data_IF_741553744123
#
_entry.id   IF_741553744123
#
_cell.length_a   1.000
_cell.length_b   1.000
_cell.length_c   1.000
_cell.angle_alpha   90.00
_cell.angle_beta   90.00
_cell.angle_gamma   90.00
#
_symmetry.space_group_name_H-M   'P 1'
#
loop_
_entity.id
_entity.type
_entity.pdbx_description
1 polymer ?
#
# COMPACT_ATOMS: atom_id res chain seq x y z
N UNK A 1 20.20 -11.95 -10.73
CA UNK A 1 20.39 -12.11 -9.67
C UNK A 1 19.96 -10.89 -8.97
N UNK A 2 19.22 -10.72 -7.71
CA UNK A 2 18.23 -9.88 -7.29
C UNK A 2 19.55 -9.22 -6.39
N UNK A 3 19.25 -7.67 -6.14
CA UNK A 3 19.56 -7.00 -5.44
C UNK A 3 19.16 -7.01 -3.66
N UNK A 4 20.02 -7.21 -2.56
CA UNK A 4 19.28 -7.19 -1.35
C UNK A 4 18.35 -5.99 -1.31
N UNK A 5 18.42 -4.69 -1.45
CA UNK A 5 17.98 -3.55 -1.53
C UNK A 5 16.43 -3.60 -2.13
N UNK A 6 16.46 -4.21 -3.27
CA UNK A 6 15.15 -4.36 -3.87
C UNK A 6 14.19 -4.63 -2.86
N UNK A 7 14.73 -5.86 -1.87
CA UNK A 7 13.59 -6.33 -0.98
C UNK A 7 13.86 -5.85 0.65
N UNK A 8 14.59 -5.01 0.65
CA UNK A 8 15.17 -4.87 2.44
C UNK A 8 15.24 -3.01 2.56
N UNK A 9 14.70 -2.95 3.46
CA UNK A 9 14.39 -1.71 3.78
C UNK A 9 15.06 -1.27 5.63
N UNK A 10 16.24 0.09 5.68
CA UNK A 10 16.37 0.30 6.81
C UNK A 10 15.36 1.27 7.80
N UNK A 11 14.46 0.51 7.78
CA UNK A 11 12.82 1.28 8.38
C UNK A 11 12.85 0.55 9.34
N UNK A 12 11.96 0.65 10.68
CA UNK A 12 11.25 0.35 12.08
C UNK A 12 10.02 -0.97 11.57
N UNK A 13 8.82 0.39 10.65
CA UNK A 13 7.81 -1.05 10.41
C UNK A 13 7.90 -1.03 9.53
N UNK A 14 7.67 -2.66 9.17
CA UNK A 14 7.95 -3.73 8.30
C UNK A 14 7.93 -5.10 8.76
N UNK A 15 7.85 -6.22 7.78
CA UNK A 15 8.11 -7.73 8.22
C UNK A 15 9.42 -7.98 8.42
N UNK A 16 9.92 -8.43 9.85
CA UNK A 16 11.28 -8.27 9.99
C UNK A 16 11.19 -9.85 9.10
N UNK A 17 12.74 -9.90 8.62
CA UNK A 17 13.79 -11.15 8.13
C UNK A 17 13.68 -12.08 9.13
N UNK A 18 13.02 -13.25 8.77
CA UNK A 18 13.22 -15.16 10.00
C UNK A 18 14.56 -15.72 9.62
N UNK A 19 15.17 -14.27 9.36
CA UNK A 19 16.89 -15.01 9.63
C UNK A 19 17.54 -14.68 10.19
N UNK A 20 19.17 -15.25 10.83
CA UNK A 20 20.11 -15.20 11.65
C UNK A 20 21.48 -14.86 10.73
N UNK A 21 22.12 -14.18 10.95
CA UNK A 21 23.66 -14.61 10.87
C UNK A 21 24.56 -14.88 11.74
N UNK A 22 25.79 -15.88 11.75
CA UNK A 22 26.83 -15.81 12.29
C UNK A 22 27.55 -15.33 12.29
N UNK A 23 28.46 -15.45 13.30
CA UNK A 23 29.60 -14.79 13.58
C UNK A 23 30.67 -14.19 12.03
N UNK A 24 30.76 -15.45 11.06
CA UNK A 24 31.45 -15.56 10.27
C UNK A 24 29.83 -14.74 8.41
N UNK A 25 28.85 -13.95 8.66
CA UNK A 25 27.86 -13.86 8.55
C UNK A 25 27.61 -14.29 7.47
N UNK A 26 27.20 -15.99 7.87
CA UNK A 26 27.03 -16.77 6.57
C UNK A 26 24.97 -16.78 7.27
N UNK A 27 24.42 -16.46 6.81
CA UNK A 27 23.20 -16.46 6.80
C UNK A 27 22.12 -17.97 7.83
N UNK A 28 21.40 -18.01 8.25
CA UNK A 28 20.57 -19.19 8.39
C UNK A 28 18.87 -18.79 8.71
N UNK A 29 18.21 -19.65 8.19
CA UNK A 29 16.75 -19.38 8.18
C UNK A 29 16.37 -20.05 10.21
N UNK A 30 15.46 -19.07 10.80
CA UNK A 30 14.42 -19.55 11.55
C UNK A 30 14.13 -20.59 11.49
N UNK A 31 13.89 -21.49 13.05
CA UNK A 31 13.12 -23.07 12.44
C UNK A 31 10.83 -22.22 12.89
N UNK A 32 10.54 -23.26 12.08
CA UNK A 32 8.73 -22.58 12.33
C UNK A 32 8.62 -22.62 14.06
N UNK A 33 9.22 -23.16 14.73
CA UNK A 33 8.85 -22.87 16.05
C UNK A 33 9.13 -21.46 17.13
N UNK A 34 10.00 -20.91 16.15
CA UNK A 34 10.81 -19.32 16.39
C UNK A 34 9.86 -18.15 15.86
N UNK A 35 8.52 -18.66 15.16
CA UNK A 35 7.91 -17.65 14.12
C UNK A 35 6.24 -17.54 15.03
N UNK A 36 6.12 -16.69 15.01
CA UNK A 36 5.91 -14.93 14.26
C UNK A 36 7.36 -14.75 15.03
N UNK A 37 8.49 -13.68 14.08
CA UNK A 37 9.39 -12.98 14.45
C UNK A 37 8.61 -11.61 14.68
N UNK A 38 8.72 -11.04 16.17
CA UNK A 38 7.72 -9.84 16.26
C UNK A 38 9.87 -9.04 16.39
N UNK A 39 8.74 -8.01 16.11
CA UNK A 39 9.75 -6.44 16.03
C UNK A 39 9.67 -6.22 17.55
N UNK A 40 10.81 -5.96 17.99
CA UNK A 40 11.45 -5.05 19.38
C UNK A 40 11.15 -3.43 19.77
N UNK A 41 10.24 -3.38 21.02
CA UNK A 41 9.85 -2.31 21.40
C UNK A 41 11.26 -1.51 21.26
N UNK A 42 11.44 -0.01 20.72
CA UNK A 42 12.30 1.02 20.55
C UNK A 42 11.49 2.18 21.01
N UNK A 43 12.21 3.07 22.10
CA UNK A 43 11.98 4.47 22.12
C UNK A 43 11.85 5.48 21.12
N UNK A 44 12.66 5.06 19.69
CA UNK A 44 13.12 6.21 18.81
C UNK A 44 13.25 5.65 17.18
N UNK A 45 12.08 5.85 16.34
CA UNK A 45 11.93 5.23 15.31
C UNK A 45 12.94 5.99 14.41
N UNK A 46 13.28 6.81 14.59
CA UNK A 46 14.29 7.68 13.64
C UNK A 46 15.46 6.97 13.15
N UNK A 47 15.98 7.05 12.27
CA UNK A 47 17.30 6.01 11.41
C UNK A 47 18.82 6.90 12.70
N UNK A 48 19.56 6.29 13.13
CA UNK A 48 20.51 6.80 13.92
C UNK A 48 21.25 7.95 13.09
N UNK A 49 21.56 8.87 13.80
CA UNK A 49 22.40 9.99 12.69
C UNK A 49 24.09 10.06 13.68
N UNK A 50 24.55 10.33 12.90
CA UNK A 50 26.22 9.96 13.36
C UNK A 50 26.16 11.58 13.49
N UNK A 51 27.98 12.27 13.90
CA UNK A 51 28.24 13.12 13.96
C UNK A 51 28.52 13.60 12.80
N UNK A 52 28.51 15.12 11.57
CA UNK A 52 28.40 15.67 10.42
C UNK A 52 29.75 15.06 10.20
N UNK A 53 31.00 14.89 11.15
CA UNK A 53 32.70 14.84 10.77
C UNK A 53 33.18 13.52 11.01
N UNK A 54 32.23 12.46 11.67
CA UNK A 54 32.21 10.83 11.51
C UNK A 54 32.11 10.34 9.98
N UNK A 55 33.32 10.62 9.38
CA UNK A 55 33.44 9.96 7.91
C UNK A 55 33.42 8.30 7.96
N UNK A 56 33.32 7.77 9.07
CA UNK A 56 33.55 6.56 9.22
C UNK A 56 32.35 6.22 9.20
N UNK A 57 30.87 6.41 9.79
CA UNK A 57 29.82 5.86 10.20
C UNK A 57 28.61 5.76 8.78
N UNK A 58 28.05 4.79 8.71
CA UNK A 58 27.00 4.58 7.54
C UNK A 58 26.05 4.55 8.32
N UNK A 59 24.70 5.38 7.83
CA UNK A 59 23.36 5.32 8.32
C UNK A 59 23.04 3.68 9.23
N UNK A 60 22.50 3.98 10.27
CA UNK A 60 22.27 2.56 11.00
C UNK A 60 20.32 2.52 10.80
N UNK A 61 19.65 1.33 10.06
CA UNK A 61 18.27 0.77 10.40
C UNK A 61 17.81 1.50 11.76
N UNK A 62 16.80 2.20 11.92
CA UNK A 62 16.37 2.13 13.26
C UNK A 62 16.05 0.82 14.55
N UNK A 63 16.01 -0.52 14.20
CA UNK A 63 16.42 -1.23 14.13
C UNK A 63 17.71 -1.82 15.05
N UNK A 64 18.20 -1.44 14.55
CA UNK A 64 19.89 -0.84 15.02
C UNK A 64 20.31 -1.09 16.58
N UNK A 65 19.30 -0.02 17.13
CA UNK A 65 19.17 0.58 18.45
C UNK A 65 18.77 -0.66 19.69
N UNK A 66 17.76 -1.81 18.59
CA UNK A 66 17.64 -2.72 19.50
C UNK A 66 19.03 -4.02 19.84
N UNK A 67 19.65 -3.97 20.48
CA UNK A 67 21.09 -4.56 21.08
C UNK A 67 20.70 -5.83 21.31
N UNK A 68 19.82 -6.40 22.35
CA UNK A 68 19.60 -7.11 23.07
C UNK A 68 18.35 -8.28 21.76
N UNK A 69 17.99 -7.14 21.02
CA UNK A 69 17.33 -8.28 20.29
C UNK A 69 17.66 -8.52 18.93
N UNK A 70 18.62 -7.83 18.75
CA UNK A 70 19.64 -8.76 17.26
C UNK A 70 20.44 -9.61 17.72
N UNK A 71 21.67 -9.48 18.87
CA UNK A 71 22.45 -10.58 19.69
C UNK A 71 21.84 -11.48 20.10
N UNK A 72 21.67 -12.65 19.39
CA UNK A 72 20.79 -13.67 20.29
C UNK A 72 21.29 -14.73 20.37
N UNK A 73 21.16 -15.73 21.88
CA UNK A 73 21.68 -17.36 21.73
C UNK A 73 20.61 -18.33 21.32
N UNK A 74 21.37 -18.55 20.32
CA UNK A 74 20.29 -19.99 19.61
C UNK A 74 21.10 -21.28 19.17
N UNK A 75 20.38 -22.21 19.62
CA UNK A 75 20.63 -23.64 19.07
C UNK A 75 19.99 -23.76 17.45
N UNK A 76 20.56 -24.11 16.71
CA UNK A 76 19.79 -24.40 15.44
C UNK A 76 20.27 -26.05 14.72
N UNK A 77 20.66 -26.57 15.84
CA UNK A 77 20.71 -28.10 15.74
C UNK A 77 22.43 -28.62 15.93
N UNK A 78 23.14 -27.41 16.21
CA UNK A 78 24.19 -27.51 16.12
C UNK A 78 25.17 -26.86 17.78
N UNK A 79 24.37 -26.75 18.59
CA UNK A 79 24.52 -26.28 19.63
C UNK A 79 24.30 -24.91 19.82
N UNK A 80 24.31 -24.35 21.24
CA UNK A 80 24.23 -22.93 21.18
C UNK A 80 25.45 -21.79 21.21
N UNK A 81 24.85 -20.90 19.97
CA UNK A 81 25.82 -20.10 19.31
C UNK A 81 25.19 -18.72 19.18
N UNK A 82 26.48 -17.71 19.26
CA UNK A 82 25.86 -16.44 18.93
C UNK A 82 25.15 -16.41 17.64
N UNK A 83 24.47 -15.34 17.72
CA UNK A 83 23.58 -14.74 15.99
C UNK A 83 23.15 -13.58 16.33
N UNK A 84 23.18 -13.16 15.36
CA UNK A 84 22.91 -11.93 14.79
C UNK A 84 21.37 -11.37 14.03
N UNK A 85 20.53 -11.01 14.44
CA UNK A 85 19.04 -10.85 13.33
C UNK A 85 19.57 -9.67 12.28
N UNK A 86 18.52 -9.96 11.19
CA UNK A 86 19.31 -8.57 10.44
C UNK A 86 17.70 -7.36 10.93
N UNK A 87 18.72 -6.14 10.95
CA UNK A 87 18.42 -5.07 11.29
C UNK A 87 17.43 -4.31 10.45
N UNK A 88 17.55 -4.97 9.13
CA UNK A 88 16.37 -4.28 7.98
C UNK A 88 14.93 -5.07 8.07
N UNK A 89 13.97 -4.50 7.57
CA UNK A 89 12.80 -4.83 7.26
C UNK A 89 12.23 -5.19 5.81
N UNK A 90 11.25 -6.28 5.41
CA UNK A 90 10.92 -6.07 4.16
C UNK A 90 10.49 -4.70 3.06
N UNK A 91 10.17 -4.48 2.08
CA UNK A 91 9.64 -3.88 1.83
C UNK A 91 8.08 -3.18 2.14
N UNK A 92 7.04 -1.96 2.46
CA UNK A 92 5.80 -1.98 2.74
C UNK A 92 4.72 -3.06 2.05
N UNK A 93 5.31 -3.24 0.32
CA UNK A 93 4.12 -4.18 0.01
C UNK A 93 4.18 -5.38 0.00
N UNK A 94 5.13 -5.90 1.01
CA UNK A 94 5.31 -7.60 1.15
C UNK A 94 4.69 -7.70 2.46
N UNK A 95 3.97 -7.06 3.18
CA UNK A 95 2.87 -7.74 4.01
C UNK A 95 1.51 -8.10 3.72
N UNK A 96 1.35 -7.07 3.03
CA UNK A 96 0.23 -7.06 1.99
C UNK A 96 0.11 -7.81 0.64
N UNK A 97 1.27 -7.95 -0.17
CA UNK A 97 1.45 -9.14 -1.08
C UNK A 97 0.87 -10.02 -1.61
N UNK A 98 -0.01 -10.89 -0.54
CA UNK A 98 -0.55 -12.10 -0.22
C UNK A 98 -2.07 -12.15 0.27
N UNK A 99 -2.48 -10.97 1.00
CA UNK A 99 -3.74 -10.84 1.21
C UNK A 99 -5.21 -11.26 1.31
N UNK A 100 -4.66 -11.42 -0.34
CA UNK A 100 -6.18 -11.88 -0.76
C UNK A 100 -6.43 -13.55 -0.57
N UNK A 101 -5.07 -14.03 -0.48
CA UNK A 101 -4.98 -15.20 -0.23
C UNK A 101 -5.63 -15.93 1.10
N UNK A 102 -5.04 -14.65 2.39
CA UNK A 102 -5.86 -14.71 3.62
C UNK A 102 -6.96 -14.63 3.47
N UNK A 103 -7.61 -14.14 3.00
CA UNK A 103 -9.03 -13.56 2.92
C UNK A 103 -9.69 -14.71 2.72
N UNK A 104 -9.57 -15.95 2.31
CA UNK A 104 -10.26 -17.09 2.00
C UNK A 104 -10.42 -17.99 3.48
N UNK A 105 -9.19 -17.48 4.39
CA UNK A 105 -10.02 -18.52 5.33
C UNK A 105 -9.09 -17.90 6.59
N UNK A 106 -9.33 -16.61 7.29
CA UNK A 106 -8.84 -15.78 8.16
C UNK A 106 -8.59 -16.59 9.56
N UNK A 107 -9.24 -17.84 9.66
CA UNK A 107 -9.03 -18.54 11.14
C UNK A 107 -8.46 -19.57 10.78
N UNK A 108 -7.79 -20.03 9.60
CA UNK A 108 -6.37 -20.74 9.61
C UNK A 108 -5.53 -20.62 10.05
N UNK A 109 -4.19 -21.75 11.10
CA UNK A 109 -3.33 -21.23 11.69
C UNK A 109 -2.27 -22.27 11.26
N UNK A 110 -2.68 -23.25 10.86
CA UNK A 110 -1.55 -24.07 10.21
C UNK A 110 -1.45 -23.80 8.22
N UNK A 111 -1.77 -22.71 7.59
CA UNK A 111 -1.72 -22.74 6.08
C UNK A 111 -2.08 -21.54 6.42
N UNK A 112 -1.17 -20.08 5.28
CA UNK A 112 -1.54 -19.19 4.72
C UNK A 112 -3.30 -19.20 4.32
N UNK A 113 -4.09 -20.21 3.76
CA UNK A 113 -5.50 -20.71 3.34
C UNK A 113 -5.13 -22.24 3.58
N UNK A 114 -6.35 -23.21 4.19
CA UNK A 114 -6.65 -24.45 3.85
C UNK A 114 -6.64 -24.59 2.19
N UNK A 115 -5.92 -25.44 1.86
CA UNK A 115 -5.66 -26.05 0.16
C UNK A 115 -6.52 -26.43 -0.45
N UNK A 116 -7.87 -26.97 0.37
CA UNK A 116 -9.34 -27.20 -0.39
C UNK A 116 -10.11 -25.86 -0.31
N UNK A 117 -9.59 -24.66 0.34
CA UNK A 117 -10.41 -23.22 0.03
C UNK A 117 -9.72 -22.54 -0.99
N UNK A 118 -8.38 -22.83 -1.08
CA UNK A 118 -7.96 -22.08 -2.00
C UNK A 118 -7.87 -22.51 -3.17
N UNK A 119 -8.23 -23.88 -4.00
CA UNK A 119 -8.68 -24.39 -4.80
C UNK A 119 -9.87 -24.22 -5.43
N UNK A 120 -10.40 -24.25 -4.52
CA UNK A 120 -12.12 -24.05 -4.52
C UNK A 120 -12.02 -22.26 -5.35
N UNK A 121 -11.62 -21.28 -4.40
CA UNK A 121 -11.77 -20.38 -4.96
C UNK A 121 -10.95 -19.36 -5.96
N UNK A 122 -9.96 -19.74 -5.96
CA UNK A 122 -8.17 -19.50 -6.73
C UNK A 122 -7.91 -20.48 -7.90
N UNK A 123 -8.52 -21.51 -7.85
CA UNK A 123 -8.06 -22.91 -8.67
C UNK A 123 -8.47 -22.07 -10.13
N UNK A 124 -7.71 -22.79 -11.16
CA UNK A 124 -8.10 -23.12 -12.62
C UNK A 124 -9.19 -23.52 -12.66
N UNK A 125 -10.29 -22.79 -13.62
CA UNK A 125 -11.46 -22.88 -13.85
C UNK A 125 -12.03 -23.18 -15.59
N UNK A 126 -12.96 -24.03 -15.63
CA UNK A 126 -13.00 -24.47 -17.34
C UNK A 126 -13.33 -23.01 -17.55
N UNK A 127 -12.57 -22.88 -18.96
CA UNK A 127 -12.76 -21.24 -19.23
C UNK A 127 -11.45 -20.18 -19.31
N UNK A 128 -10.91 -20.93 -17.79
CA UNK A 128 -10.12 -19.50 -17.06
C UNK A 128 -8.97 -20.18 -16.61
N UNK A 129 -7.95 -20.58 -17.93
CA UNK A 129 -6.74 -21.32 -17.76
C UNK A 129 -5.83 -21.28 -16.39
N UNK A 130 -6.03 -19.67 -15.91
CA UNK A 130 -4.65 -19.09 -15.03
C UNK A 130 -5.07 -19.21 -13.89
N UNK A 131 -6.35 -19.33 -13.15
CA UNK A 131 -6.63 -19.34 -11.96
C UNK A 131 -7.13 -17.43 -11.32
N UNK A 132 -6.68 -17.62 -9.77
CA UNK A 132 -6.77 -16.29 -9.44
C UNK A 132 -7.84 -15.73 -8.58
N UNK A 133 -7.98 -14.54 -8.03
CA UNK A 133 -8.95 -13.73 -7.76
C UNK A 133 -9.77 -13.43 -9.41
N UNK A 134 -11.15 -13.55 -9.27
CA UNK A 134 -12.06 -13.17 -10.48
C UNK A 134 -11.78 -11.97 -11.00
N UNK A 135 -11.91 -11.16 -9.79
CA UNK A 135 -12.01 -9.35 -10.55
C UNK A 135 -10.75 -8.63 -8.99
N UNK A 136 -9.98 -8.13 -9.58
CA UNK A 136 -9.43 -7.35 -8.76
C UNK A 136 -9.74 -5.58 -9.64
N UNK A 137 -10.05 -5.03 -8.46
CA UNK A 137 -10.05 -3.43 -8.85
C UNK A 137 -9.12 -2.92 -7.55
N UNK A 138 -8.58 -1.68 -8.59
CA UNK A 138 -7.24 -0.80 -7.72
C UNK A 138 -6.88 -0.12 -8.94
N UNK A 139 -6.61 0.75 -8.46
CA UNK A 139 -5.94 2.35 -8.86
C UNK A 139 -4.62 1.52 -10.11
N UNK A 140 -4.16 2.37 -11.03
CA UNK A 140 -3.32 2.35 -12.09
C UNK A 140 -1.74 1.94 -11.03
N UNK A 141 -1.71 3.30 -10.39
CA UNK A 141 -0.90 3.57 -9.67
C UNK A 141 -0.02 1.87 -8.78
N UNK A 142 -0.67 1.20 -8.77
CA UNK A 142 -0.28 -0.12 -8.01
C UNK A 142 0.42 -0.92 -8.81
N UNK A 143 0.34 -0.68 -10.23
CA UNK A 143 0.94 -1.62 -11.36
C UNK A 143 2.41 -1.65 -11.19
N UNK A 144 3.08 -0.63 -11.08
CA UNK A 144 4.77 -0.61 -10.35
C UNK A 144 4.91 -0.92 -8.95
N UNK A 145 3.54 -1.07 -8.09
CA UNK A 145 3.68 -1.09 -6.51
C UNK A 145 3.34 -2.62 -6.18
N UNK A 146 1.86 -1.85 -5.53
CA UNK A 146 1.47 -4.15 -4.72
C UNK A 146 1.19 -4.81 -5.72
N UNK A 147 0.87 -5.07 -7.25
CA UNK A 147 0.84 -5.58 -8.18
C UNK A 147 2.05 -6.65 -8.60
N UNK A 148 3.56 -5.51 -8.36
CA UNK A 148 4.30 -6.70 -8.59
C UNK A 148 4.79 -7.26 -7.67
N UNK A 149 4.69 -7.02 -6.47
CA UNK A 149 4.74 -8.09 -5.44
C UNK A 149 3.94 -8.87 -4.91
N UNK A 150 2.63 -8.73 -5.63
CA UNK A 150 1.48 -9.51 -5.23
C UNK A 150 2.03 -10.84 -6.19
N UNK A 151 2.19 -10.68 -7.87
CA UNK A 151 2.39 -11.26 -8.82
C UNK A 151 3.42 -12.46 -8.48
N UNK A 152 4.63 -11.50 -7.73
CA UNK A 152 6.09 -12.33 -8.03
C UNK A 152 5.73 -13.40 -6.51
N UNK A 153 5.34 -12.60 -5.51
CA UNK A 153 5.35 -13.76 -4.52
C UNK A 153 3.97 -14.94 -4.86
N UNK A 154 3.45 -14.71 -5.50
CA UNK A 154 2.43 -15.48 -5.29
C UNK A 154 3.18 -17.17 -6.38
N UNK A 155 3.76 -16.09 -7.60
CA UNK A 155 4.44 -17.26 -8.33
C UNK A 155 5.69 -18.22 -7.69
N UNK A 156 6.09 -17.62 -6.68
CA UNK A 156 6.80 -18.26 -5.36
C UNK A 156 6.31 -19.22 -5.15
N UNK A 157 4.81 -18.48 -4.29
CA UNK A 157 4.18 -19.81 -3.63
C UNK A 157 3.84 -21.06 -4.65
N UNK A 158 3.57 -20.39 -5.86
CA UNK A 158 2.65 -21.83 -6.82
C UNK A 158 3.89 -22.59 -7.16
N UNK A 159 5.18 -21.60 -7.10
CA UNK A 159 6.91 -22.62 -7.85
C UNK A 159 6.80 -23.71 -5.96
N UNK A 160 6.15 -23.30 -5.44
CA UNK A 160 6.72 -23.94 -4.02
C UNK A 160 5.76 -25.23 -3.73
N UNK A 161 4.38 -25.14 -4.65
CA UNK A 161 3.47 -26.14 -4.11
C UNK A 161 2.48 -25.53 -3.34
N UNK A 162 2.27 -24.93 -2.75
CA UNK A 162 1.38 -24.23 -1.97
C UNK A 162 0.13 -23.71 -2.51
N UNK A 163 0.45 -23.17 -3.91
CA UNK A 163 -0.82 -22.81 -4.83
C UNK A 163 -1.15 -23.73 -5.99
N UNK A 164 -2.74 -23.38 -6.33
CA UNK A 164 -3.18 -24.05 -7.72
C UNK A 164 -3.08 -23.27 -8.86
N UNK A 165 -2.93 -21.65 -8.63
CA UNK A 165 -2.93 -20.98 -9.81
C UNK A 165 -1.64 -20.49 -10.05
N UNK A 166 -1.78 -19.67 -11.53
CA UNK A 166 -0.11 -19.92 -11.76
C UNK A 166 -0.23 -17.89 -11.62
N UNK A 167 -1.36 -17.60 -11.91
CA UNK A 167 -1.61 -15.95 -12.02
C UNK A 167 -2.43 -15.73 -10.39
N UNK A 168 -1.99 -14.43 -9.74
CA UNK A 168 -2.99 -14.03 -8.75
C UNK A 168 -4.27 -13.65 -8.80
N UNK A 169 -4.23 -12.85 -10.28
CA UNK A 169 -5.67 -12.16 -10.72
C UNK A 169 -6.33 -12.56 -12.02
N UNK A 170 -7.44 -12.96 -12.13
CA UNK A 170 -8.02 -13.77 -13.31
C UNK A 170 -8.19 -12.48 -14.39
N UNK A 171 -8.76 -11.13 -13.79
CA UNK A 171 -9.13 -9.61 -14.83
C UNK A 171 -8.91 -8.21 -13.34
N UNK A 172 -7.79 -7.94 -13.78
CA UNK A 172 -7.57 -6.58 -13.42
C UNK A 172 -8.71 -5.44 -13.56
N UNK A 173 -9.08 -5.01 -12.98
CA UNK A 173 -9.48 -3.27 -13.33
C UNK A 173 -9.19 -1.98 -12.59
N UNK A 174 -8.45 -1.22 -13.56
CA UNK A 174 -8.29 -0.13 -12.92
C UNK A 174 -9.51 0.73 -13.19
N UNK A 175 -9.97 1.23 -12.16
CA UNK A 175 -10.97 2.95 -12.31
C UNK A 175 -10.11 4.05 -12.59
N UNK A 176 -10.60 5.20 -13.19
CA UNK A 176 -10.39 5.94 -13.70
C UNK A 176 -10.07 7.25 -12.60
N UNK A 177 -9.34 8.03 -12.23
CA UNK A 177 -9.26 9.16 -11.62
C UNK A 177 -10.87 10.17 -11.28
N UNK A 178 -10.81 10.41 -10.37
CA UNK A 178 -12.08 11.39 -10.21
C UNK A 178 -10.62 12.74 -9.86
N UNK A 179 -10.66 13.33 -10.22
CA UNK A 179 -10.11 14.74 -10.70
C UNK A 179 -10.76 16.21 -10.03
N UNK A 180 -10.16 17.05 -9.87
CA UNK A 180 -10.60 18.50 -9.66
C UNK A 180 -9.50 19.72 -10.24
N UNK A 181 -10.36 20.58 -10.32
CA UNK A 181 -9.57 22.35 -10.46
C UNK A 181 -8.70 22.25 -9.09
N UNK A 182 -7.68 22.67 -9.45
CA UNK A 182 -6.54 23.71 -8.40
C UNK A 182 -6.39 24.78 -8.70
N UNK A 183 -6.39 26.18 -7.69
CA UNK A 183 -5.83 27.15 -7.99
C UNK A 183 -4.28 27.63 -7.47
N UNK A 184 -4.15 28.33 -8.23
CA UNK A 184 -2.69 29.10 -8.13
C UNK A 184 -2.46 30.53 -7.63
N UNK A 185 -2.56 31.29 -6.84
CA UNK A 185 -1.59 32.97 -6.87
C UNK A 185 -0.93 33.06 -8.08
N UNK A 186 -1.07 34.59 -8.06
CA UNK A 186 0.14 35.04 -9.33
C UNK A 186 1.85 34.58 -8.63
N UNK A 187 2.12 34.14 -7.55
CA UNK A 187 3.41 33.59 -7.27
C UNK A 187 3.56 32.09 -7.46
N UNK A 188 2.54 30.98 -8.18
CA UNK A 188 2.65 30.01 -8.59
C UNK A 188 2.35 29.22 -7.26
N UNK A 189 1.99 30.03 -6.18
CA UNK A 189 1.00 28.59 -5.03
C UNK A 189 0.01 28.60 -4.99
N UNK A 190 -0.29 27.53 -4.21
CA UNK A 190 -1.57 26.67 -4.27
C UNK A 190 -2.56 27.36 -3.79
N UNK A 191 -3.49 27.49 -3.51
CA UNK A 191 -4.94 28.64 -2.68
C UNK A 191 -5.89 27.29 -2.65
N UNK A 192 -6.64 27.05 -1.70
CA UNK A 192 -7.74 26.42 -1.34
C UNK A 192 -8.69 26.43 -2.43
N UNK A 193 -8.71 25.41 -3.37
CA UNK A 193 -10.13 25.17 -4.07
C UNK A 193 -11.53 25.43 -3.34
N UNK A 194 -11.61 25.56 -2.05
CA UNK A 194 -13.03 25.80 -1.52
C UNK A 194 -13.07 27.10 -1.47
N UNK A 195 -12.33 28.11 -1.60
CA UNK A 195 -12.05 29.48 -0.99
C UNK A 195 -12.54 30.45 -2.15
N UNK A 196 -12.09 29.65 -3.34
CA UNK A 196 -12.19 30.34 -4.83
C UNK A 196 -13.25 30.79 -5.23
N UNK A 197 -13.64 32.07 -5.90
CA UNK A 197 -14.60 32.61 -6.28
C UNK A 197 -14.95 32.89 -7.46
N UNK A 198 -16.05 32.80 -8.32
CA UNK A 198 -15.78 33.12 -9.74
C UNK A 198 -16.33 32.30 -10.44
N UNK A 199 -16.24 32.30 -11.74
CA UNK A 199 -16.63 31.36 -12.50
C UNK A 199 -15.76 31.39 -14.23
N UNK A 200 -16.24 30.89 -15.17
CA UNK A 200 -15.77 31.06 -16.29
C UNK A 200 -15.85 32.02 -17.06
N UNK A 201 -16.99 32.57 -17.10
CA UNK A 201 -17.26 33.54 -17.35
C UNK A 201 -16.98 34.92 -16.95
N UNK A 202 -16.36 35.09 -15.76
CA UNK A 202 -15.80 36.39 -14.98
C UNK A 202 -14.57 36.36 -14.37
N UNK A 203 -14.02 34.80 -14.39
CA UNK A 203 -12.70 34.05 -14.21
C UNK A 203 -13.05 34.22 -12.74
N UNK A 204 -11.86 33.48 -11.68
CA UNK A 204 -11.16 33.10 -10.82
C UNK A 204 -10.57 33.84 -9.85
N UNK A 205 -10.66 34.20 -8.28
CA UNK A 205 -10.38 35.18 -7.36
C UNK A 205 -10.54 34.15 -6.60
N UNK A 206 -9.41 34.68 -5.60
CA UNK A 206 -8.92 34.06 -4.03
C UNK A 206 -8.34 35.39 -3.49
N UNK A 207 -9.27 35.93 -2.16
CA UNK A 207 -8.88 37.02 -1.49
C UNK A 207 -9.36 38.28 -2.41
N UNK A 208 -10.09 38.33 -3.18
CA UNK A 208 -10.15 39.09 -4.68
C UNK A 208 -8.82 39.28 -5.52
N UNK A 209 -7.92 38.84 -5.15
CA UNK A 209 -6.81 38.54 -6.70
C UNK A 209 -6.77 37.90 -7.51
N UNK A 210 -6.51 37.76 -8.73
CA UNK A 210 -6.91 36.79 -10.36
C UNK A 210 -6.01 35.42 -9.45
N UNK A 211 -6.65 34.34 -9.44
CA UNK A 211 -5.88 33.13 -9.58
C UNK A 211 -6.28 32.26 -10.91
N UNK A 212 -5.25 31.38 -11.81
CA UNK A 212 -4.58 30.38 -12.50
C UNK A 212 -5.33 29.22 -12.12
N UNK A 213 -6.42 28.66 -13.32
CA UNK A 213 -6.40 27.60 -12.85
C UNK A 213 -6.07 26.51 -13.72
N UNK A 214 -5.85 25.05 -12.69
CA UNK A 214 -5.93 23.77 -13.46
C UNK A 214 -6.34 22.64 -13.44
N UNK A 215 -6.81 21.90 -14.24
CA UNK A 215 -7.39 20.16 -14.12
C UNK A 215 -6.50 19.52 -13.77
N UNK A 216 -6.50 18.51 -12.93
CA UNK A 216 -5.63 17.54 -12.60
C UNK A 216 -5.69 16.21 -11.49
N UNK A 217 -5.05 15.89 -11.13
CA UNK A 217 -5.61 15.08 -9.30
C UNK A 217 -5.68 16.02 -8.77
N UNK A 218 -6.95 14.88 -7.79
CA UNK A 218 -6.85 15.55 -6.33
C UNK A 218 -5.68 15.18 -5.62
N UNK A 219 -4.83 16.30 -4.70
CA UNK A 219 -4.06 16.08 -3.45
C UNK A 219 -3.75 17.33 -2.99
N UNK A 220 -3.89 17.04 -1.43
CA UNK A 220 -3.45 17.80 -0.01
C UNK A 220 -2.41 18.96 -0.83
N UNK A 221 -0.86 18.77 -1.22
CA UNK A 221 -0.59 19.62 -1.89
C UNK A 221 -0.99 20.73 -2.65
N UNK A 222 -2.22 20.26 -3.27
CA UNK A 222 -2.69 21.00 -4.43
C UNK A 222 -3.72 21.91 -3.78
N UNK A 223 -4.30 21.94 -2.52
CA UNK A 223 -5.42 22.16 -1.57
C UNK A 223 -6.92 22.03 -2.67
N UNK A 224 -6.77 20.78 -3.02
CA UNK A 224 -8.43 20.58 -4.06
C UNK A 224 -8.69 19.36 -3.81
N UNK A 225 -8.65 19.04 -2.17
CA UNK A 225 -8.90 17.71 -1.92
C UNK A 225 -10.16 18.19 -1.63
N UNK A 226 -11.29 16.77 -1.61
CA UNK A 226 -12.81 16.34 -1.61
C UNK A 226 -12.88 15.31 -0.77
N UNK A 227 -13.15 15.37 0.78
CA UNK A 227 -12.99 14.07 1.40
C UNK A 227 -14.55 13.58 1.41
N UNK A 228 -14.43 12.23 1.08
CA UNK A 228 -15.84 11.16 1.71
C UNK A 228 -16.56 11.63 2.86
N UNK A 229 -15.73 12.10 4.06
CA UNK A 229 -16.50 12.51 5.38
C UNK A 229 -17.10 13.51 5.38
N UNK A 230 -16.82 14.97 4.34
CA UNK A 230 -17.35 16.28 4.41
C UNK A 230 -18.14 15.67 3.54
N UNK A 231 -18.66 15.24 2.61
CA UNK A 231 -20.00 15.11 1.75
C UNK A 231 -21.07 13.76 2.14
N UNK A 232 -20.44 13.00 2.94
CA UNK A 232 -21.37 12.06 3.55
C UNK A 232 -21.88 12.80 5.04
N UNK A 233 -21.31 13.77 5.61
CA UNK A 233 -21.83 14.68 6.86
C UNK A 233 -22.43 15.64 5.66
N UNK A 234 -22.49 16.16 4.52
CA UNK A 234 -23.28 16.96 3.96
C UNK A 234 -24.57 16.58 3.24
N UNK A 235 -24.35 15.36 2.62
CA UNK A 235 -25.49 15.08 1.68
C UNK A 235 -25.74 13.56 2.07
N UNK A 236 -25.07 13.03 2.87
CA UNK A 236 -25.09 11.31 3.04
C UNK A 236 -24.70 10.79 2.34
N UNK A 237 -24.19 9.12 3.11
CA UNK A 237 -23.53 8.20 1.96
C UNK A 237 -24.33 7.70 0.77
N UNK A 238 -25.35 7.60 0.91
CA UNK A 238 -26.06 6.81 -0.65
C UNK A 238 -26.39 7.97 -1.16
N UNK A 239 -26.23 8.90 -1.33
CA UNK A 239 -26.28 10.43 -2.06
C UNK A 239 -24.85 10.34 -2.87
N UNK A 240 -23.93 10.52 -1.80
CA UNK A 240 -22.77 10.25 -2.32
C UNK A 240 -21.90 8.78 -3.51
N UNK A 241 -23.02 7.97 -2.85
CA UNK A 241 -21.79 6.43 -3.26
C UNK A 241 -22.90 6.51 -4.88
N UNK A 242 -24.65 7.43 -4.69
CA UNK A 242 -25.09 7.16 -6.10
C UNK A 242 -24.54 8.32 -7.48
N UNK A 243 -23.77 9.62 -6.80
CA UNK A 243 -23.34 10.59 -7.50
C UNK A 243 -22.24 9.52 -7.84
N UNK A 244 -21.05 8.88 -7.36
CA UNK A 244 -19.98 7.89 -8.00
C UNK A 244 -20.47 7.38 -9.10
N UNK A 245 -21.38 6.92 -9.10
CA UNK A 245 -21.65 5.64 -9.86
C UNK A 245 -22.15 6.52 -11.12
N UNK A 246 -22.45 7.35 -10.79
CA UNK A 246 -23.32 8.36 -12.07
C UNK A 246 -22.31 9.03 -12.93
N UNK A 247 -21.17 9.21 -12.18
CA UNK A 247 -20.56 9.88 -13.03
C UNK A 247 -19.73 9.52 -14.77
N UNK A 248 -20.10 8.22 -15.00
CA UNK A 248 -19.95 7.90 -16.14
C UNK A 248 -19.36 6.20 -15.85
N UNK A 249 -18.60 6.12 -17.25
CA UNK A 249 -17.73 4.76 -17.06
C UNK A 249 -16.95 4.84 -16.35
N UNK A 250 -16.23 3.66 -14.97
CA UNK A 250 -15.50 3.57 -14.30
C UNK A 250 -14.42 3.47 -14.63
N UNK A 251 -14.40 3.45 -15.48
CA UNK A 251 -12.50 2.92 -16.32
C UNK A 251 -12.18 4.53 -16.80
N UNK A 252 -12.82 5.73 -16.69
CA UNK A 252 -13.05 7.16 -17.12
C UNK A 252 -12.54 8.47 -15.98
N UNK A 253 -11.57 8.38 -16.62
CA UNK A 253 -11.48 9.63 -15.28
C UNK A 253 -12.32 10.82 -15.37
N UNK A 254 -12.60 11.25 -14.40
CA UNK A 254 -14.03 12.28 -14.29
C UNK A 254 -13.71 13.73 -13.45
N UNK A 255 -14.13 14.69 -13.60
CA UNK A 255 -14.19 15.91 -13.01
C UNK A 255 -15.12 15.73 -11.49
N UNK A 256 -14.69 15.90 -10.55
CA UNK A 256 -15.32 15.97 -9.54
C UNK A 256 -16.27 17.41 -9.66
N UNK A 257 -17.48 17.31 -9.16
CA UNK A 257 -18.72 18.56 -9.73
C UNK A 257 -19.47 18.43 -8.15
N UNK A 258 -19.29 19.29 -6.86
CA UNK A 258 -20.00 19.39 -5.75
C UNK A 258 -21.20 19.90 -5.92
N UNK A 259 -21.90 20.73 -7.06
CA UNK A 259 -23.08 21.09 -7.76
C UNK A 259 -23.84 19.60 -7.97
N UNK A 260 -23.49 19.10 -8.64
CA UNK A 260 -23.76 17.41 -9.15
C UNK A 260 -24.34 17.15 -8.17
N UNK A 261 -24.12 16.90 -7.28
CA UNK A 261 -24.30 15.68 -5.95
C UNK A 261 -25.74 15.66 -5.58
N UNK A 262 -25.82 17.35 -5.35
CA UNK A 262 -27.27 17.49 -5.13
C UNK A 262 -28.35 17.07 -6.02
N UNK A 263 -27.89 16.74 -7.29
CA UNK A 263 -28.97 15.77 -7.95
C UNK A 263 -29.41 14.59 -7.81
N UNK A 264 -28.42 13.61 -7.34
CA UNK A 264 -28.12 12.76 -6.86
C UNK A 264 -29.34 12.33 -5.41
N UNK A 265 -29.06 13.36 -4.65
CA UNK A 265 -29.75 13.74 -3.54
C UNK A 265 -31.16 13.78 -3.93
N UNK A 266 -31.61 14.65 -4.64
CA UNK A 266 -32.93 14.71 -5.27
C UNK A 266 -33.40 13.54 -5.80
N UNK A 267 -32.88 13.30 -6.41
CA UNK A 267 -32.95 11.33 -6.92
C UNK A 267 -33.69 10.80 -5.78
N UNK A 268 -32.50 10.49 -4.84
CA UNK A 268 -33.10 9.91 -3.77
C UNK A 268 -34.36 10.01 -2.86
N UNK A 269 -34.55 11.82 -2.94
CA UNK A 269 -35.94 11.54 -2.13
C UNK A 269 -36.77 11.88 -2.67
N UNK A 270 -36.99 11.63 -3.81
CA UNK A 270 -38.50 11.38 -4.82
C UNK A 270 -38.81 9.58 -4.40
#
# INVERSE_FOLDING_TARGET
RLRDWLFSRQRYWGEPFPVVYDEDGVVHALPESMLPLDLPEVDNFSPRTFAPDDADSSPEAPLGRAEDWIKVELDLGQGKKTYYRDTNVMPNWAGSCCYELRYLDPGEKDFLANPENERYWMGPREGASSGGTDLYVGGVEHAVLHLLYARFWHKVLYDLGYLSSLEPFHKLFNQGYIQAYAYTDKRGAYVPASEVQGDEASGFTYEGEPVNREYGKMGKSLKNIVTPDDICAEYGADTFRVYEMSMGPLDMSRPWETRAVVGSQRFLQR
#
